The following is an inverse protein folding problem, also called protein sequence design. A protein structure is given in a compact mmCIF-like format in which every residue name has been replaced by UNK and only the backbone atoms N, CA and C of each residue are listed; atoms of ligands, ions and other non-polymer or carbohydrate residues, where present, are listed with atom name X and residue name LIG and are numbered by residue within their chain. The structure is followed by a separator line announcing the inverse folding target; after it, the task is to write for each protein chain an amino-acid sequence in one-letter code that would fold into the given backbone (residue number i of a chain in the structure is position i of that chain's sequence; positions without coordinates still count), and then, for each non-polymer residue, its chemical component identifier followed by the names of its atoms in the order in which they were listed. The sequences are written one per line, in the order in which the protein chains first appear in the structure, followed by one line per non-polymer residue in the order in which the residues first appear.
data_IF_449256061380
#
_entry.id   IF_449256061380
#
_cell.length_a   1.000
_cell.length_b   1.000
_cell.length_c   1.000
_cell.angle_alpha   90.00
_cell.angle_beta   90.00
_cell.angle_gamma   90.00
#
_symmetry.space_group_name_H-M   'P 1'
#
loop_
_entity.id
_entity.type
_entity.pdbx_description
1 polymer ?
#
# COMPACT_ATOMS: atom_id res chain seq x y z
N UNK A 1 -21.80 24.85 28.72
CA UNK A 1 -22.53 23.53 28.72
C UNK A 1 -22.45 22.90 27.05
N UNK A 2 -21.55 22.42 26.94
CA UNK A 2 -21.25 22.25 25.05
C UNK A 2 -21.87 20.21 25.33
N UNK A 3 -22.59 19.77 24.60
CA UNK A 3 -23.01 18.53 24.48
C UNK A 3 -21.95 17.66 23.41
N UNK A 4 -21.40 17.11 23.98
CA UNK A 4 -20.70 16.04 22.71
C UNK A 4 -21.50 15.15 22.33
N UNK A 5 -21.87 14.93 20.74
CA UNK A 5 -22.87 14.16 20.55
C UNK A 5 -21.42 13.26 19.84
N UNK A 6 -21.69 12.07 20.93
CA UNK A 6 -20.78 11.19 20.42
C UNK A 6 -21.24 10.18 19.09
N UNK A 7 -21.04 10.17 18.52
CA UNK A 7 -21.14 9.49 17.15
C UNK A 7 -20.70 7.41 17.88
N UNK A 8 -22.30 6.77 17.36
CA UNK A 8 -21.89 5.07 17.74
C UNK A 8 -20.88 5.11 16.60
N UNK A 9 -20.00 3.91 17.53
CA UNK A 9 -18.80 3.10 16.79
C UNK A 9 -19.25 1.85 15.64
N UNK A 10 -19.04 2.64 14.28
CA UNK A 10 -19.19 1.68 13.60
C UNK A 10 -18.44 0.43 13.52
N UNK A 11 -17.00 0.54 14.57
CA UNK A 11 -16.47 -0.50 14.37
C UNK A 11 -16.54 -1.64 15.43
N UNK A 12 -17.48 -1.78 15.86
CA UNK A 12 -18.02 -2.56 17.14
C UNK A 12 -19.04 -3.28 16.08
N UNK A 13 -19.81 -3.12 15.36
CA UNK A 13 -20.69 -3.86 14.58
C UNK A 13 -19.99 -4.72 13.54
N UNK A 14 -18.87 -4.32 13.18
CA UNK A 14 -18.21 -4.99 12.02
C UNK A 14 -17.39 -5.98 13.15
N UNK A 15 -17.02 -5.84 13.87
CA UNK A 15 -16.08 -6.64 14.70
C UNK A 15 -17.04 -7.96 14.88
N UNK A 16 -18.24 -7.73 15.72
CA UNK A 16 -19.32 -8.44 15.71
C UNK A 16 -19.67 -9.65 15.22
N UNK A 17 -19.54 -8.89 13.84
CA UNK A 17 -19.87 -9.98 12.72
C UNK A 17 -19.42 -11.12 12.29
N UNK A 18 -18.54 -10.81 12.83
CA UNK A 18 -16.99 -11.51 12.68
C UNK A 18 -16.99 -13.30 13.73
N UNK A 19 -17.51 -13.01 14.80
CA UNK A 19 -17.47 -14.07 15.79
C UNK A 19 -18.28 -14.77 14.94
N UNK A 20 -17.96 -16.07 15.16
CA UNK A 20 -17.98 -17.61 14.68
C UNK A 20 -19.42 -17.99 14.99
N UNK A 21 -19.55 -17.92 16.65
CA UNK A 21 -20.73 -18.17 17.01
C UNK A 21 -22.29 -17.15 16.73
N UNK A 22 -21.82 -16.06 16.41
CA UNK A 22 -23.20 -15.36 16.22
C UNK A 22 -23.46 -15.37 14.74
N UNK A 23 -22.49 -15.86 13.68
CA UNK A 23 -23.09 -16.70 11.90
C UNK A 23 -23.76 -17.30 12.65
N UNK A 24 -23.27 -19.08 13.06
CA UNK A 24 -23.76 -19.97 13.48
C UNK A 24 -25.14 -19.66 13.98
N UNK A 25 -25.50 -19.13 15.16
CA UNK A 25 -26.65 -18.81 15.64
C UNK A 25 -27.44 -18.19 14.42
N UNK A 26 -26.88 -17.21 13.53
CA UNK A 26 -27.97 -16.56 12.44
C UNK A 26 -28.47 -17.27 11.52
N UNK A 27 -27.25 -18.81 11.02
CA UNK A 27 -27.49 -19.42 10.21
C UNK A 27 -28.89 -20.34 10.75
N UNK A 28 -28.44 -20.95 12.28
CA UNK A 28 -29.26 -21.64 12.64
C UNK A 28 -31.31 -20.92 12.92
N UNK A 29 -30.89 -19.37 13.33
CA UNK A 29 -32.33 -18.50 12.93
C UNK A 29 -32.71 -18.68 11.64
N UNK A 30 -32.13 -18.77 10.66
CA UNK A 30 -32.60 -18.73 9.52
C UNK A 30 -33.36 -19.76 9.28
N UNK A 31 -32.42 -20.86 9.22
CA UNK A 31 -33.21 -22.61 9.25
C UNK A 31 -34.32 -22.23 9.45
N UNK A 32 -34.55 -22.18 10.73
CA UNK A 32 -35.81 -22.36 11.84
C UNK A 32 -36.80 -21.58 11.05
N UNK A 33 -37.07 -20.34 10.45
CA UNK A 33 -37.52 -19.25 9.88
C UNK A 33 -38.36 -19.76 8.88
N UNK A 34 -36.97 -20.75 7.98
CA UNK A 34 -37.29 -21.16 6.30
C UNK A 34 -38.12 -22.54 7.00
N UNK A 35 -38.02 -23.04 7.59
CA UNK A 35 -38.76 -24.19 8.62
C UNK A 35 -40.24 -23.70 8.70
N UNK A 36 -40.16 -22.39 9.20
CA UNK A 36 -41.39 -22.00 9.39
C UNK A 36 -42.48 -21.53 8.28
N UNK A 37 -42.05 -20.85 7.77
CA UNK A 37 -42.45 -20.21 6.68
C UNK A 37 -43.44 -21.30 5.95
N UNK A 38 -42.12 -22.34 5.53
CA UNK A 38 -42.78 -23.64 4.16
C UNK A 38 -43.87 -24.28 5.23
N UNK A 39 -43.78 -24.26 6.40
CA UNK A 39 -44.66 -25.01 7.14
C UNK A 39 -46.31 -23.82 7.32
N UNK A 40 -46.18 -22.63 7.03
CA UNK A 40 -47.73 -21.79 7.30
C UNK A 40 -47.97 -21.68 5.85
N UNK A 41 -47.38 -21.92 5.07
CA UNK A 41 -47.67 -21.95 3.62
C UNK A 41 -48.41 -23.03 3.38
N UNK A 42 -48.26 -24.15 3.85
CA UNK A 42 -49.36 -25.57 3.41
C UNK A 42 -48.10 -26.34 3.14
N UNK A 43 -47.73 -26.34 3.95
CA UNK A 43 -46.53 -27.47 3.62
C UNK A 43 -46.27 -28.32 2.03
N UNK A 44 -44.96 -28.27 1.87
CA UNK A 44 -45.06 -28.64 0.48
C UNK A 44 -45.45 -29.23 -0.97
N UNK A 45 -45.49 -28.41 -1.81
CA UNK A 45 -45.09 -29.03 -3.18
C UNK A 45 -43.83 -28.51 -3.24
N UNK A 46 -42.66 -29.34 -4.07
CA UNK A 46 -41.64 -29.17 -4.06
C UNK A 46 -40.77 -28.09 -4.59
N UNK A 47 -41.49 -26.94 -4.66
CA UNK A 47 -40.44 -25.39 -5.06
C UNK A 47 -40.38 -25.07 -3.62
N UNK A 48 -41.19 -24.63 -2.47
CA UNK A 48 -40.94 -24.67 -1.34
C UNK A 48 -39.87 -25.02 -0.53
N UNK A 49 -39.10 -26.44 -0.84
CA UNK A 49 -38.29 -27.43 0.08
C UNK A 49 -36.84 -26.23 -1.11
N UNK A 50 -36.97 -26.11 -2.27
CA UNK A 50 -35.59 -25.22 -2.19
C UNK A 50 -35.59 -23.99 -1.71
N UNK A 51 -35.94 -22.98 -1.10
CA UNK A 51 -35.32 -22.40 0.40
C UNK A 51 -34.69 -23.00 1.41
N UNK A 52 -34.69 -24.19 1.14
CA UNK A 52 -33.81 -24.93 2.03
C UNK A 52 -32.32 -24.81 1.67
N UNK A 53 -31.87 -24.16 0.55
CA UNK A 53 -30.51 -24.04 -0.24
C UNK A 53 -30.21 -22.84 0.22
N UNK A 54 -31.08 -21.42 0.93
CA UNK A 54 -30.43 -20.46 0.88
C UNK A 54 -29.96 -20.28 2.26
N UNK A 55 -30.01 -20.78 3.77
CA UNK A 55 -29.29 -21.26 4.90
C UNK A 55 -27.92 -21.95 4.00
N UNK A 56 -28.03 -23.35 3.13
CA UNK A 56 -26.70 -23.95 2.98
C UNK A 56 -26.05 -23.01 2.66
N UNK A 57 -26.45 -22.11 1.05
CA UNK A 57 -25.50 -21.38 1.00
C UNK A 57 -24.62 -20.18 1.78
N UNK A 58 -25.59 -19.86 2.41
CA UNK A 58 -24.83 -18.92 3.58
C UNK A 58 -24.02 -19.67 4.36
N UNK A 59 -24.48 -20.57 5.05
CA UNK A 59 -22.94 -21.48 5.76
C UNK A 59 -22.12 -21.81 5.35
N UNK A 60 -22.17 -22.37 3.71
CA UNK A 60 -21.00 -22.63 2.71
C UNK A 60 -20.29 -21.06 2.39
N UNK A 61 -20.75 -20.29 2.65
CA UNK A 61 -19.77 -19.05 2.74
C UNK A 61 -18.91 -18.24 3.45
N UNK A 62 -20.04 -18.43 4.75
CA UNK A 62 -19.31 -18.42 6.09
C UNK A 62 -18.47 -19.28 6.82
N UNK A 63 -18.14 -20.73 6.56
CA UNK A 63 -17.70 -21.65 7.04
C UNK A 63 -17.15 -22.54 6.32
N UNK A 64 -17.09 -22.11 4.96
CA UNK A 64 -16.40 -22.91 3.41
C UNK A 64 -17.13 -24.50 3.73
N UNK A 65 -16.55 -25.77 2.94
CA UNK A 65 -17.31 -26.64 2.72
C UNK A 65 -17.87 -27.76 3.75
N UNK A 66 -17.37 -27.47 4.98
CA UNK A 66 -17.73 -27.93 6.30
C UNK A 66 -19.39 -27.55 6.58
N UNK A 67 -19.13 -25.98 6.28
CA UNK A 67 -20.60 -25.34 6.83
C UNK A 67 -21.66 -25.78 6.29
N UNK A 68 -21.21 -25.44 4.62
CA UNK A 68 -22.40 -26.25 3.46
C UNK A 68 -22.60 -27.96 4.01
N UNK A 69 -21.73 -28.84 4.27
CA UNK A 69 -22.07 -30.15 4.42
C UNK A 69 -23.09 -29.96 5.77
N UNK A 70 -22.68 -29.32 7.19
CA UNK A 70 -23.03 -29.70 8.61
C UNK A 70 -24.60 -29.29 8.17
N UNK A 71 -24.69 -27.80 7.38
CA UNK A 71 -25.95 -27.11 7.43
C UNK A 71 -26.54 -27.94 6.41
N UNK A 72 -26.71 -28.59 4.93
CA UNK A 72 -27.16 -29.54 4.42
C UNK A 72 -27.58 -30.66 5.12
N UNK A 73 -27.07 -31.01 6.23
CA UNK A 73 -27.68 -32.00 6.73
C UNK A 73 -28.84 -31.69 7.81
N UNK A 74 -28.03 -30.84 8.49
CA UNK A 74 -29.44 -30.53 9.60
C UNK A 74 -30.29 -29.76 8.57
N UNK A 75 -30.73 -29.00 7.18
CA UNK A 75 -31.83 -28.74 6.64
C UNK A 75 -32.77 -30.18 6.11
N UNK A 76 -31.85 -30.95 5.62
CA UNK A 76 -32.61 -32.42 5.54
C UNK A 76 -33.32 -32.96 6.57
N UNK A 77 -32.74 -32.97 7.79
CA UNK A 77 -32.74 -33.31 8.80
C UNK A 77 -34.64 -32.31 9.77
N UNK A 78 -34.47 -31.29 9.54
CA UNK A 78 -35.31 -30.61 9.49
C UNK A 78 -36.62 -30.21 8.42
N UNK A 79 -36.28 -30.84 7.29
CA UNK A 79 -37.45 -30.80 6.27
C UNK A 79 -37.83 -32.39 6.32
N UNK A 80 -37.06 -33.47 7.03
CA UNK A 80 -37.83 -35.08 6.73
C UNK A 80 -38.00 -35.48 8.15
N UNK A 81 -37.12 -36.42 8.88
CA UNK A 81 -37.48 -37.23 10.16
C UNK A 81 -38.10 -36.45 11.39
N UNK A 82 -36.93 -35.48 11.45
CA UNK A 82 -37.59 -34.13 12.63
C UNK A 82 -39.22 -34.01 12.66
N UNK A 83 -39.81 -33.43 11.76
CA UNK A 83 -41.33 -33.39 11.94
C UNK A 83 -42.05 -34.79 11.76
N UNK A 84 -41.34 -35.69 11.22
CA UNK A 84 -42.44 -36.97 11.44
C UNK A 84 -42.26 -37.73 12.82
N UNK A 85 -40.95 -37.48 13.25
CA UNK A 85 -40.70 -38.09 14.54
C UNK A 85 -41.22 -37.39 15.84
N UNK A 86 -41.50 -35.67 15.64
CA UNK A 86 -42.16 -35.33 16.50
C UNK A 86 -43.83 -35.23 16.01
N UNK A 87 -44.38 -36.19 15.47
CA UNK A 87 -45.66 -36.93 15.06
C UNK A 87 -46.68 -35.31 14.14
N UNK A 88 -45.63 -34.60 13.50
CA UNK A 88 -46.03 -33.46 12.76
C UNK A 88 -46.67 -33.65 11.52
N UNK A 89 -46.25 -34.86 11.13
CA UNK A 89 -46.49 -35.27 9.51
C UNK A 89 -46.15 -36.51 9.71
N UNK A 90 -46.99 -37.27 8.42
CA UNK A 90 -46.94 -38.72 7.92
C UNK A 90 -45.15 -39.11 7.61
N UNK A 91 -44.61 -40.18 7.77
CA UNK A 91 -43.22 -40.24 7.27
C UNK A 91 -42.73 -40.60 6.53
N UNK A 92 -42.26 -39.44 5.79
CA UNK A 92 -41.74 -39.70 3.96
C UNK A 92 -41.25 -41.44 3.87
N UNK A 93 -40.96 -41.66 3.14
CA UNK A 93 -39.71 -42.96 2.28
C UNK A 93 -38.67 -42.49 2.93
N UNK A 94 -37.72 -43.83 3.38
CA UNK A 94 -36.25 -43.90 3.75
C UNK A 94 -35.41 -43.03 2.25
N UNK A 95 -36.33 -43.85 1.12
CA UNK A 95 -35.44 -43.16 0.09
C UNK A 95 -35.73 -41.88 -0.42
N UNK A 96 -36.94 -41.13 -0.22
CA UNK A 96 -37.07 -39.75 -0.38
C UNK A 96 -35.87 -38.79 0.27
N UNK A 97 -36.23 -39.05 1.28
CA UNK A 97 -35.50 -38.60 2.51
C UNK A 97 -33.93 -38.61 2.31
N UNK A 98 -33.03 -40.23 1.88
CA UNK A 98 -31.79 -39.90 1.66
C UNK A 98 -31.10 -39.60 0.16
N UNK A 99 -32.45 -39.37 -0.74
CA UNK A 99 -32.15 -38.66 -2.01
C UNK A 99 -31.93 -36.88 -1.42
N UNK A 100 -33.16 -36.38 -0.20
CA UNK A 100 -32.47 -35.46 -0.78
C UNK A 100 -31.41 -34.83 0.63
N UNK A 101 -31.48 -35.66 1.31
CA UNK A 101 -29.77 -35.57 2.50
C UNK A 101 -28.84 -35.52 1.78
N UNK A 102 -28.88 -36.62 0.77
CA UNK A 102 -27.69 -35.97 -0.11
C UNK A 102 -27.35 -35.29 -0.90
N UNK A 103 -28.48 -34.64 -1.69
CA UNK A 103 -28.54 -33.54 -2.68
C UNK A 103 -28.30 -32.15 -2.16
N UNK A 104 -28.65 -31.98 -0.70
CA UNK A 104 -28.62 -30.64 -0.01
C UNK A 104 -26.76 -31.13 0.95
N UNK A 105 -26.11 -32.33 1.12
CA UNK A 105 -25.25 -32.13 1.40
C UNK A 105 -24.39 -32.00 0.12
N UNK A 106 -24.56 -32.60 -0.47
CA UNK A 106 -23.86 -32.48 -1.73
C UNK A 106 -23.41 -31.25 -2.46
N UNK A 107 -24.56 -30.61 -2.63
CA UNK A 107 -24.73 -29.12 -2.80
C UNK A 107 -23.77 -28.41 -2.06
N UNK A 108 -24.30 -28.25 -0.58
CA UNK A 108 -22.98 -27.49 -0.05
C UNK A 108 -21.87 -27.53 -0.10
N UNK A 109 -21.32 -28.94 0.54
CA UNK A 109 -20.19 -29.00 0.00
C UNK A 109 -19.59 -28.29 -1.28
N UNK A 110 -20.24 -28.95 -2.54
CA UNK A 110 -19.45 -28.47 -3.81
C UNK A 110 -19.89 -26.66 -3.81
N UNK A 111 -20.54 -26.00 -2.92
CA UNK A 111 -20.46 -24.84 -3.15
C UNK A 111 -19.22 -24.09 -2.37
N UNK A 112 -19.42 -24.62 -0.87
CA UNK A 112 -18.37 -24.55 -0.38
C UNK A 112 -16.76 -24.19 -0.52
N UNK A 113 -16.48 -25.70 -1.39
CA UNK A 113 -15.64 -26.01 -1.50
C UNK A 113 -15.14 -25.03 -2.84
N UNK A 114 -15.97 -24.54 -4.02
CA UNK A 114 -15.71 -23.49 -4.81
C UNK A 114 -15.69 -22.37 -4.19
N UNK A 115 -16.21 -21.82 -3.69
CA UNK A 115 -15.72 -20.53 -2.34
C UNK A 115 -14.65 -20.73 -1.95
N UNK A 116 -14.21 -21.81 -1.35
CA UNK A 116 -12.83 -22.21 -0.35
C UNK A 116 -11.59 -21.86 -1.44
N UNK A 117 -11.87 -22.25 -2.83
CA UNK A 117 -10.93 -22.38 -3.65
C UNK A 117 -10.69 -20.95 -4.55
N UNK A 118 -12.02 -19.90 -4.72
CA UNK A 118 -11.57 -18.92 -4.91
C UNK A 118 -11.06 -17.58 -3.99
N UNK A 119 -11.07 -17.78 -2.74
CA UNK A 119 -11.19 -17.37 -1.70
C UNK A 119 -9.30 -17.08 -1.51
N UNK A 120 -9.12 -18.54 -2.26
CA UNK A 120 -7.55 -19.09 -1.65
C UNK A 120 -7.06 -18.25 -2.39
N UNK A 121 -7.23 -18.78 -4.22
CA UNK A 121 -6.77 -18.13 -5.43
C UNK A 121 -6.60 -16.60 -5.66
N UNK A 122 -7.83 -15.85 -5.19
CA UNK A 122 -7.59 -14.67 -4.90
C UNK A 122 -6.42 -14.21 -3.72
N UNK A 123 -6.11 -15.21 -2.99
CA UNK A 123 -5.36 -14.40 -1.57
C UNK A 123 -3.88 -14.39 -2.40
N UNK A 124 -3.74 -16.10 -2.47
CA UNK A 124 -2.34 -16.14 -3.71
C UNK A 124 -1.90 -15.06 -4.69
N UNK A 125 -3.13 -14.63 -5.12
CA UNK A 125 -2.65 -13.40 -6.46
C UNK A 125 -2.49 -12.88 -5.80
N UNK A 126 -2.98 -11.85 -5.03
CA UNK A 126 -2.70 -10.67 -3.58
C UNK A 126 -1.48 -11.20 -3.43
N UNK A 127 -1.00 -12.38 -2.79
CA UNK A 127 0.44 -12.16 -2.19
C UNK A 127 1.12 -12.41 -2.97
N UNK A 128 1.17 -13.16 -3.60
CA UNK A 128 1.98 -12.67 -4.91
C UNK A 128 2.45 -11.78 -6.22
N UNK A 129 1.45 -10.89 -5.78
CA UNK A 129 1.52 -9.30 -6.52
C UNK A 129 2.45 -8.45 -5.34
N UNK A 130 2.29 -8.51 -3.96
CA UNK A 130 2.75 -7.90 -3.12
C UNK A 130 4.22 -8.44 -3.07
N UNK A 131 4.58 -9.69 -3.16
CA UNK A 131 6.15 -9.81 -3.30
C UNK A 131 6.91 -9.63 -4.37
N UNK A 132 5.60 -9.80 -5.45
CA UNK A 132 6.56 -8.96 -6.66
C UNK A 132 7.06 -7.42 -6.91
N UNK A 133 6.13 -6.69 -5.88
CA UNK A 133 6.53 -5.09 -6.00
C UNK A 133 7.45 -5.09 -4.63
N UNK A 134 7.84 -5.47 -3.81
CA UNK A 134 8.65 -5.67 -2.99
C UNK A 134 9.80 -6.25 -3.89
N UNK A 135 10.17 -7.08 -4.85
CA UNK A 135 11.11 -7.51 -5.27
C UNK A 135 11.74 -6.69 -6.25
N UNK A 136 10.59 -6.18 -6.44
CA UNK A 136 10.95 -4.76 -8.00
C UNK A 136 11.70 -3.75 -7.36
N UNK A 137 11.34 -3.39 -6.19
CA UNK A 137 11.62 -2.35 -5.13
C UNK A 137 13.36 -2.66 -4.90
N UNK A 138 13.29 -3.76 -3.93
CA UNK A 138 15.12 -3.83 -3.92
C UNK A 138 15.35 -4.03 -5.44
N UNK A 139 15.24 -4.98 -6.09
CA UNK A 139 16.10 -4.62 -7.59
C UNK A 139 16.37 -3.31 -8.12
N UNK A 140 15.49 -2.24 -7.96
CA UNK A 140 15.54 -0.88 -8.63
C UNK A 140 16.42 -0.19 -6.83
N UNK A 141 15.92 -0.32 -6.10
CA UNK A 141 17.38 0.57 -4.68
C UNK A 141 18.33 -0.17 -4.90
N UNK A 142 18.76 -1.61 -5.55
CA UNK A 142 20.31 -1.80 -5.79
C UNK A 142 20.49 -1.30 -7.13
N UNK A 143 20.23 -1.07 -8.02
CA UNK A 143 20.54 -0.53 -9.59
C UNK A 143 20.37 1.19 -8.86
N UNK A 144 19.90 2.20 -7.89
CA UNK A 144 19.97 2.98 -7.60
C UNK A 144 21.24 3.47 -6.85
N UNK A 145 21.29 2.09 -5.81
CA UNK A 145 22.82 2.37 -5.22
C UNK A 145 23.94 2.52 -6.14
N UNK A 146 24.04 1.19 -7.35
CA UNK A 146 24.81 1.20 -8.15
C UNK A 146 25.23 2.70 -8.67
N UNK A 147 23.84 3.22 -9.44
CA UNK A 147 24.44 4.84 -9.53
C UNK A 147 25.01 5.37 -8.91
N UNK A 148 24.83 5.78 -7.40
CA UNK A 148 25.15 6.91 -6.74
C UNK A 148 26.67 6.01 -6.39
N UNK A 149 27.35 5.02 -6.36
CA UNK A 149 28.37 4.14 -6.17
C UNK A 149 29.48 4.73 -6.77
N UNK A 150 29.05 5.53 -8.18
CA UNK A 150 30.28 5.88 -9.23
C UNK A 150 30.50 7.24 -9.11
N UNK A 151 29.69 8.01 -8.20
CA UNK A 151 29.97 9.30 -8.03
C UNK A 151 30.41 9.89 -6.54
N UNK A 152 29.82 9.28 -6.08
CA UNK A 152 30.13 9.24 -4.83
C UNK A 152 29.82 7.97 -3.20
N UNK A 153 30.61 8.35 -2.01
CA UNK A 153 30.14 7.50 -1.16
C UNK A 153 28.61 6.61 -0.85
N UNK A 154 28.24 6.12 -1.73
CA UNK A 154 26.73 5.85 -2.61
C UNK A 154 25.99 5.25 -1.41
N UNK A 155 26.74 4.53 -0.42
CA UNK A 155 25.27 3.57 0.05
C UNK A 155 24.57 4.45 1.43
N UNK A 156 25.42 5.55 2.03
CA UNK A 156 25.35 6.19 3.25
C UNK A 156 24.63 7.66 2.47
N UNK A 157 24.54 8.56 1.07
CA UNK A 157 24.07 9.38 0.29
C UNK A 157 22.28 8.61 0.48
N UNK A 158 21.90 7.65 -0.28
CA UNK A 158 21.03 7.00 -0.55
C UNK A 158 20.10 7.01 0.75
N UNK A 159 20.55 6.82 2.08
CA UNK A 159 19.98 6.41 3.38
C UNK A 159 19.68 7.78 3.77
N UNK A 160 20.31 8.65 3.98
CA UNK A 160 20.45 10.02 4.68
C UNK A 160 19.34 11.05 3.48
N UNK A 161 19.07 10.78 2.17
CA UNK A 161 18.34 11.15 1.30
C UNK A 161 16.75 10.57 1.57
N UNK A 162 16.35 9.61 2.04
CA UNK A 162 15.30 8.32 2.18
C UNK A 162 15.31 9.14 3.78
N UNK A 163 16.15 9.20 4.85
CA UNK A 163 15.63 9.46 6.02
C UNK A 163 14.96 11.14 6.30
N UNK A 164 15.75 11.72 5.39
CA UNK A 164 15.21 13.26 5.58
C UNK A 164 14.24 13.80 4.72
N UNK A 165 13.77 13.24 3.66
CA UNK A 165 12.90 13.59 3.13
C UNK A 165 11.25 12.80 3.51
N UNK A 166 11.73 11.84 3.89
CA UNK A 166 10.55 11.40 4.77
C UNK A 166 10.22 12.08 5.97
N UNK A 167 11.48 12.38 6.58
CA UNK A 167 10.86 13.46 7.75
C UNK A 167 10.74 14.44 7.73
N UNK A 168 10.84 15.44 6.69
CA UNK A 168 10.28 16.51 5.98
C UNK A 168 9.06 16.55 5.64
N UNK A 169 8.36 15.16 4.64
CA UNK A 169 7.29 15.04 4.19
C UNK A 169 6.43 14.61 5.56
N UNK A 170 6.76 14.32 6.71
CA UNK A 170 5.85 13.85 7.87
C UNK A 170 5.55 15.62 8.35
N UNK A 171 6.84 16.23 8.48
CA UNK A 171 6.90 17.51 8.91
C UNK A 171 5.60 18.57 8.17
N UNK A 172 6.00 18.30 6.85
CA UNK A 172 4.92 19.07 5.92
C UNK A 172 3.47 18.39 6.28
N UNK A 173 3.27 17.60 6.81
CA UNK A 173 1.47 17.28 7.05
C UNK A 173 0.88 16.09 6.93
N UNK A 174 2.24 15.51 5.55
CA UNK A 174 1.86 13.94 5.47
C UNK A 174 1.73 13.03 6.25
N UNK A 175 0.40 11.85 6.11
CA UNK A 175 0.87 11.15 6.97
C UNK A 175 1.73 9.95 6.57
N UNK A 176 2.36 8.81 7.75
CA UNK A 176 3.23 8.02 7.82
C UNK A 176 3.56 7.50 6.82
N UNK A 177 2.43 6.51 6.21
CA UNK A 177 2.50 5.74 4.69
C UNK A 177 2.99 6.38 3.27
N UNK A 178 2.32 7.83 3.10
CA UNK A 178 2.92 8.38 2.18
C UNK A 178 4.33 9.15 2.60
N UNK A 179 4.86 9.95 3.59
CA UNK A 179 5.84 10.18 4.38
C UNK A 179 6.51 8.86 4.05
N UNK A 180 6.56 7.57 4.07
CA UNK A 180 7.38 6.08 4.12
C UNK A 180 7.57 6.50 2.25
N UNK A 181 6.60 6.64 1.61
CA UNK A 181 6.70 6.23 -0.12
C UNK A 181 7.70 7.53 -0.33
N UNK A 182 7.95 8.51 -0.27
CA UNK A 182 8.17 9.92 -0.30
C UNK A 182 10.02 9.81 -0.36
N UNK A 183 10.08 8.83 1.26
CA UNK A 183 11.63 8.67 1.39
C UNK A 183 11.97 7.57 0.80
N UNK A 184 11.46 6.36 0.22
CA UNK A 184 11.54 5.25 -0.51
C UNK A 184 11.71 5.83 -2.17
N UNK A 185 10.65 6.82 -2.51
CA UNK A 185 10.96 7.21 -3.90
C UNK A 185 12.26 8.14 -4.58
N UNK A 186 12.29 9.14 -2.69
CA UNK A 186 13.92 9.36 -3.10
C UNK A 186 15.01 9.06 -3.41
N UNK A 187 14.78 7.71 -2.52
CA UNK A 187 16.18 6.82 -3.26
C UNK A 187 16.43 6.89 -4.41
N UNK A 188 15.71 6.75 -5.43
CA UNK A 188 15.61 6.61 -7.00
C UNK A 188 15.85 7.67 -7.79
N UNK A 189 16.12 9.41 -7.07
CA UNK A 189 15.74 10.11 -7.86
C UNK A 189 16.91 10.17 -8.91
N UNK A 190 18.28 9.66 -9.26
CA UNK A 190 19.23 9.52 -9.52
C UNK A 190 19.69 8.39 -10.61
N UNK A 191 18.59 7.52 -10.46
CA UNK A 191 18.47 6.25 -11.06
C UNK A 191 19.02 6.81 -12.90
N UNK A 192 19.06 7.68 -13.62
CA UNK A 192 19.43 7.89 -14.86
C UNK A 192 20.55 7.79 -15.09
N UNK A 193 21.63 8.69 -14.22
CA UNK A 193 22.86 8.83 -13.79
C UNK A 193 23.15 7.34 -14.23
N UNK A 194 23.29 6.06 -14.34
CA UNK A 194 23.80 5.07 -14.88
C UNK A 194 23.48 4.84 -16.64
N UNK A 195 22.98 6.37 -17.41
CA UNK A 195 23.17 6.13 -18.82
C UNK A 195 24.42 7.45 -19.24
N UNK A 196 24.86 7.98 -17.47
CA UNK A 196 25.93 8.87 -18.18
C UNK A 196 27.14 8.42 -18.49
N UNK A 197 27.86 8.86 -19.73
CA UNK A 197 29.14 7.94 -19.95
C UNK A 197 30.19 8.26 -18.68
N UNK A 198 30.80 7.65 -18.11
CA UNK A 198 32.10 7.80 -17.23
C UNK A 198 32.98 8.91 -17.32
N UNK A 199 33.61 8.80 -18.40
CA UNK A 199 34.70 9.90 -18.93
C UNK A 199 33.96 11.44 -18.85
N UNK A 200 32.18 11.34 -18.65
CA UNK A 200 32.00 12.71 -18.17
C UNK A 200 31.38 12.88 -16.65
N UNK A 201 30.93 12.08 -15.97
CA UNK A 201 30.36 11.64 -14.73
C UNK A 201 31.70 11.57 -13.66
N UNK A 202 32.86 11.35 -13.92
CA UNK A 202 34.14 11.23 -13.16
C UNK A 202 35.23 12.30 -13.70
N UNK A 203 34.84 13.14 -14.45
CA UNK A 203 35.98 13.92 -15.00
C UNK A 203 36.14 15.04 -13.83
N UNK A 204 37.58 15.11 -13.48
CA UNK A 204 37.70 15.58 -12.28
C UNK A 204 37.98 17.17 -12.92
N UNK A 205 37.43 17.59 -13.83
CA UNK A 205 37.74 19.37 -14.37
C UNK A 205 36.49 19.34 -14.82
N UNK A 206 36.07 20.86 -14.75
CA UNK A 206 34.87 21.46 -14.66
C UNK A 206 34.25 20.95 -16.24
N UNK A 207 32.46 20.47 -15.95
CA UNK A 207 32.20 20.01 -17.37
C UNK A 207 32.15 20.95 -18.51
N UNK A 208 32.02 20.99 -19.38
CA UNK A 208 31.90 21.52 -20.83
C UNK A 208 30.35 21.91 -21.31
N UNK A 209 29.98 22.55 -21.92
CA UNK A 209 28.37 22.99 -21.80
C UNK A 209 27.76 21.49 -22.51
N UNK A 210 28.74 20.96 -23.71
CA UNK A 210 28.00 19.69 -23.92
C UNK A 210 27.70 18.39 -23.21
N UNK A 211 28.85 18.71 -22.65
CA UNK A 211 28.33 17.51 -21.15
C UNK A 211 27.91 17.57 -20.45
N UNK A 212 27.81 18.89 -19.94
CA UNK A 212 26.02 19.72 -19.24
C UNK A 212 25.01 18.87 -19.57
N UNK A 213 24.66 19.15 -20.91
CA UNK A 213 23.46 18.87 -21.98
C UNK A 213 23.50 17.26 -21.45
N UNK A 214 24.18 16.47 -21.87
CA UNK A 214 24.11 15.39 -21.53
C UNK A 214 24.05 14.70 -19.75
N UNK A 215 25.11 15.41 -18.70
CA UNK A 215 24.25 15.47 -17.78
C UNK A 215 23.20 15.74 -17.19
N UNK A 216 22.38 16.94 -18.10
CA UNK A 216 21.20 17.13 -17.65
C UNK A 216 20.02 16.33 -17.92
N UNK A 217 19.98 15.07 -18.96
CA UNK A 217 19.71 14.44 -19.48
C UNK A 217 18.72 13.47 -18.69
N UNK A 218 19.57 13.22 -17.31
CA UNK A 218 19.81 11.76 -16.10
C UNK A 218 18.10 12.02 -15.85
N UNK A 219 17.25 13.17 -15.62
CA UNK A 219 16.35 13.12 -14.91
C UNK A 219 15.11 12.34 -15.97
N UNK A 220 15.19 12.45 -16.90
CA UNK A 220 14.62 11.64 -18.03
C UNK A 220 14.67 10.61 -18.23
N UNK A 221 15.95 10.15 -17.78
CA UNK A 221 16.37 8.81 -18.09
C UNK A 221 16.31 8.17 -17.08
N UNK A 222 15.99 8.87 -15.86
CA UNK A 222 15.22 8.19 -14.38
C UNK A 222 13.40 7.71 -14.69
N UNK A 223 13.09 8.93 -14.93
CA UNK A 223 11.63 8.55 -15.27
C UNK A 223 11.90 7.74 -16.32
N UNK A 224 12.15 7.32 -17.88
CA UNK A 224 12.06 6.47 -18.40
C UNK A 224 12.50 4.87 -18.11
N UNK A 225 13.17 5.16 -16.82
CA UNK A 225 13.75 3.67 -16.25
C UNK A 225 12.83 3.11 -14.98
N UNK A 226 11.92 4.08 -14.76
CA UNK A 226 11.05 3.77 -13.95
C UNK A 226 9.91 3.09 -14.69
N UNK A 227 9.96 2.47 -15.39
CA UNK A 227 8.19 1.57 -16.04
C UNK A 227 8.34 0.52 -15.27
N UNK A 228 6.81 0.97 -15.15
CA UNK A 228 5.94 0.07 -14.35
C UNK A 228 4.66 0.37 -13.75
N UNK A 229 4.10 -0.18 -12.73
CA UNK A 229 2.14 0.39 -12.34
C UNK A 229 2.76 1.46 -11.36
N UNK A 230 1.63 1.85 -11.42
CA UNK A 230 1.23 3.13 -10.00
C UNK A 230 1.72 3.28 -8.84
N UNK A 231 2.52 1.91 -8.61
CA UNK A 231 3.35 2.16 -7.17
C UNK A 231 4.51 2.90 -7.27
N UNK A 232 5.50 2.98 -8.93
CA UNK A 232 6.43 3.79 -9.12
C UNK A 232 6.31 5.17 -9.19
N UNK A 233 5.08 6.12 -9.63
CA UNK A 233 4.54 7.23 -9.79
C UNK A 233 5.71 8.23 -8.95
N UNK A 234 5.42 7.73 -7.93
CA UNK A 234 6.17 8.99 -6.96
C UNK A 234 7.45 9.07 -7.53
N UNK A 235 8.05 8.11 -7.23
CA UNK A 235 9.16 7.78 -7.81
C UNK A 235 9.74 8.65 -9.37
N UNK A 236 8.47 8.65 -10.13
CA UNK A 236 8.59 8.94 -11.78
C UNK A 236 9.01 10.33 -11.29
N UNK A 237 7.80 11.13 -10.68
CA UNK A 237 7.56 12.51 -10.05
C UNK A 237 9.47 13.04 -10.17
N UNK A 238 9.61 12.56 -9.10
CA UNK A 238 10.90 12.84 -8.46
C UNK A 238 11.73 12.57 -9.32
N UNK A 239 12.14 11.31 -9.77
CA UNK A 239 12.82 11.28 -10.76
C UNK A 239 13.16 12.77 -12.23
N UNK A 240 12.33 13.27 -12.52
CA UNK A 240 11.94 14.03 -13.44
C UNK A 240 12.40 15.48 -12.72
N UNK A 241 11.36 15.33 -12.19
CA UNK A 241 11.83 17.39 -11.91
C UNK A 241 12.14 17.36 -10.38
N UNK A 242 13.31 16.98 -9.61
CA UNK A 242 14.44 17.13 -8.50
C UNK A 242 15.05 18.11 -8.81
N UNK A 243 15.35 18.20 -10.42
CA UNK A 243 16.49 19.74 -10.61
C UNK A 243 15.46 20.59 -10.92
N UNK A 244 14.01 20.50 -11.09
CA UNK A 244 13.56 21.80 -10.92
C UNK A 244 13.99 22.55 -9.95
N UNK A 245 13.39 24.41 -10.34
CA UNK A 245 13.80 25.56 -9.38
C UNK A 245 12.57 26.26 -9.01
N UNK A 246 12.26 25.98 -7.98
CA UNK A 246 10.82 26.87 -7.56
C UNK A 246 10.55 28.20 -8.24
N UNK A 247 11.43 29.10 -9.05
CA UNK A 247 11.33 30.34 -10.31
C UNK A 247 11.11 29.68 -11.67
N UNK A 248 11.18 28.26 -12.07
CA UNK A 248 11.42 27.76 -12.80
C UNK A 248 12.34 28.32 -13.56
N UNK A 249 13.71 28.16 -13.32
CA UNK A 249 15.24 28.22 -13.86
C UNK A 249 15.58 26.81 -13.65
N UNK A 250 14.69 25.98 -13.79
CA UNK A 250 15.38 24.77 -13.30
C UNK A 250 15.51 23.88 -15.05
N UNK A 251 15.45 22.43 -14.75
CA UNK A 251 15.35 21.40 -16.18
C UNK A 251 14.35 20.09 -15.34
N UNK A 252 14.00 19.33 -16.14
CA UNK A 252 14.10 19.73 -17.99
C UNK A 252 13.23 20.48 -18.19
N UNK A 253 11.98 20.60 -17.28
CA UNK A 253 10.44 21.04 -18.32
C UNK A 253 10.44 22.66 -17.73
N UNK A 254 11.27 23.12 -16.75
CA UNK A 254 11.58 24.57 -16.37
C UNK A 254 9.95 24.85 -15.86
N UNK A 255 9.55 23.50 -15.09
CA UNK A 255 8.21 23.78 -13.64
C UNK A 255 8.28 25.12 -12.83
N UNK A 256 7.47 25.86 -12.53
CA UNK A 256 7.36 26.56 -11.22
C UNK A 256 6.25 26.69 -10.36
N UNK A 257 6.95 26.75 -9.20
CA UNK A 257 6.44 27.24 -8.19
C UNK A 257 5.37 25.37 -7.73
N UNK A 258 3.87 25.57 -7.59
CA UNK A 258 3.27 24.28 -7.36
C UNK A 258 2.82 23.70 -8.43
N UNK A 259 3.54 23.62 -9.57
CA UNK A 259 3.48 23.01 -10.84
C UNK A 259 5.05 22.00 -10.79
N UNK A 260 5.66 22.23 -9.96
CA UNK A 260 6.62 21.19 -9.65
C UNK A 260 5.90 20.49 -8.10
N UNK A 261 5.96 18.71 -8.84
CA UNK A 261 5.72 17.54 -7.87
C UNK A 261 5.84 17.85 -6.42
N UNK A 262 4.90 18.25 -5.37
CA UNK A 262 5.77 18.10 -3.92
C UNK A 262 6.57 17.22 -3.38
N UNK A 263 6.60 15.83 -4.03
CA UNK A 263 7.62 15.21 -3.22
C UNK A 263 8.74 15.09 -4.24
N UNK A 264 9.38 15.67 -5.50
CA UNK A 264 10.58 16.25 -5.97
C UNK A 264 10.83 17.67 -4.71
N UNK A 265 9.98 19.03 -4.75
CA UNK A 265 10.49 19.96 -4.11
C UNK A 265 11.21 19.61 -2.51
N UNK A 266 10.45 18.15 -1.97
CA UNK A 266 11.04 17.77 -0.77
C UNK A 266 12.31 17.27 -0.86
N UNK A 267 12.19 16.22 -2.08
CA UNK A 267 14.10 15.80 -2.31
C UNK A 267 14.91 17.10 -3.22
N UNK A 268 14.46 18.10 -3.84
CA UNK A 268 15.53 19.12 -4.35
C UNK A 268 15.83 19.95 -3.22
N UNK A 269 15.32 19.90 -1.97
CA UNK A 269 15.85 20.24 -0.47
C UNK A 269 16.53 19.64 0.14
N UNK A 270 16.35 18.03 0.11
CA UNK A 270 17.52 17.27 0.95
C UNK A 270 18.57 17.16 0.84
N UNK A 271 18.41 16.67 -0.81
CA UNK A 271 19.38 16.52 -1.64
C UNK A 271 20.52 17.64 -1.96
N UNK A 272 20.20 18.74 -2.19
CA UNK A 272 20.99 20.35 -1.95
C UNK A 272 21.48 20.48 -0.98
N UNK A 273 21.06 19.75 0.43
CA UNK A 273 21.43 19.74 2.09
C UNK A 273 22.27 18.59 2.24
N UNK A 274 22.47 17.33 1.88
CA UNK A 274 23.36 16.41 1.35
C UNK A 274 24.54 16.77 0.97
N UNK A 275 24.68 17.47 -0.32
CA UNK A 275 25.44 17.77 -1.19
C UNK A 275 26.41 19.05 0.11
N UNK A 276 25.86 19.87 0.11
CA UNK A 276 26.49 20.87 1.18
C UNK A 276 26.86 20.40 2.53
N UNK A 277 26.21 19.37 3.25
CA UNK A 277 26.90 18.95 4.36
C UNK A 277 27.73 17.74 4.85
N UNK A 278 27.82 17.00 3.36
CA UNK A 278 28.25 15.72 3.29
C UNK A 278 30.04 16.40 2.26
N UNK A 279 30.55 14.92 2.23
CA UNK A 279 32.43 15.29 1.80
C UNK A 279 31.77 14.50 0.36
N UNK A 280 32.56 15.28 -0.72
CA UNK A 280 32.17 15.34 -2.23
C UNK A 280 33.53 14.90 -2.52
N UNK A 281 34.48 14.59 -3.98
CA UNK A 281 35.56 14.70 -4.43
C UNK A 281 35.88 16.09 -4.17
N UNK A 282 35.19 17.16 -4.51
CA UNK A 282 35.65 18.27 -5.03
C UNK A 282 35.20 19.47 -4.30
N UNK A 283 34.40 19.00 -3.17
CA UNK A 283 33.43 20.06 -1.67
C UNK A 283 34.01 19.49 -0.33
N UNK A 284 34.56 20.45 0.25
CA UNK A 284 34.83 20.33 1.59
C UNK A 284 32.80 20.47 1.92
N UNK A 285 32.76 19.48 2.96
CA UNK A 285 31.30 19.53 3.92
C UNK A 285 31.15 21.11 4.90
N UNK A 286 30.45 21.94 4.75
CA UNK A 286 29.76 23.16 5.48
C UNK A 286 29.32 22.30 6.36
N UNK A 287 28.98 23.68 7.80
CA UNK A 287 28.23 23.62 9.09
C UNK A 287 26.76 22.92 8.65
N UNK A 288 26.19 22.26 9.39
CA UNK A 288 24.55 22.46 8.91
C UNK A 288 24.20 23.92 9.10
N UNK A 289 24.13 24.62 9.74
CA UNK A 289 23.89 25.90 9.57
C UNK A 289 24.27 26.67 8.42
N UNK A 290 25.11 26.49 8.20
CA UNK A 290 25.90 27.31 6.98
C UNK A 290 24.77 26.52 6.40
N UNK A 291 24.49 25.34 5.79
CA UNK A 291 23.30 25.05 4.97
C UNK A 291 22.27 25.19 4.81
N UNK A 292 21.70 25.44 6.50
CA UNK A 292 20.38 26.03 6.59
C UNK A 292 20.39 27.34 5.86
N UNK A 293 21.52 28.18 6.13
CA UNK A 293 21.42 29.78 5.53
C UNK A 293 21.64 29.56 4.20
N UNK A 294 22.37 29.13 3.65
CA UNK A 294 22.20 28.69 2.18
C UNK A 294 20.76 28.04 1.83
N UNK A 295 20.31 27.11 1.81
CA UNK A 295 18.98 26.83 1.89
C UNK A 295 18.01 28.08 2.01
N UNK A 296 17.88 29.02 2.83
CA UNK A 296 16.97 30.03 2.71
C UNK A 296 17.50 31.32 2.64
N UNK A 297 18.86 31.48 1.78
CA UNK A 297 19.54 32.66 0.89
C UNK A 297 18.85 31.99 -0.17
N UNK A 298 18.05 30.70 -1.08
CA UNK A 298 17.83 30.46 -1.99
C UNK A 298 16.31 30.02 -1.93
N UNK A 299 15.58 30.41 -0.95
CA UNK A 299 14.11 30.45 -1.07
C UNK A 299 13.01 31.19 -1.88
N UNK A 300 12.13 30.69 -2.55
CA UNK A 300 11.57 31.37 -3.70
C UNK A 300 12.54 31.52 -4.65
N UNK A 301 13.24 31.24 -4.71
CA UNK A 301 14.50 30.95 -6.54
C UNK A 301 14.47 29.45 -6.65
N UNK A 302 15.43 28.66 -6.12
CA UNK A 302 15.84 27.41 -6.00
C UNK A 302 14.69 26.26 -5.03
N UNK A 303 14.54 26.85 -4.25
CA UNK A 303 13.46 26.27 -3.48
C UNK A 303 11.84 26.64 -3.27
N UNK A 304 11.33 25.46 -2.70
CA UNK A 304 9.87 25.89 -2.10
C UNK A 304 10.37 26.97 -0.77
N UNK A 305 9.74 27.89 -0.14
CA UNK A 305 9.71 28.59 0.77
C UNK A 305 9.61 28.12 2.14
N UNK A 306 7.76 27.69 1.62
CA UNK A 306 7.58 26.76 3.16
C UNK A 306 8.24 25.58 3.57
N UNK A 307 8.47 24.91 2.75
CA UNK A 307 9.44 23.74 2.83
C UNK A 307 10.66 24.08 3.50
N UNK A 308 11.34 24.70 2.79
CA UNK A 308 13.14 25.47 3.36
C UNK A 308 13.03 25.97 5.22
N UNK A 309 11.44 26.47 5.12
CA UNK A 309 11.23 27.31 6.70
C UNK A 309 10.80 25.63 7.52
N UNK A 310 10.15 25.01 6.69
CA UNK A 310 9.48 23.31 7.76
C UNK A 310 11.02 22.38 8.21
N UNK A 311 11.48 22.70 6.63
CA UNK A 311 13.16 22.06 6.91
C UNK A 311 14.16 22.58 7.56
N UNK A 312 14.41 23.77 8.16
CA UNK A 312 14.86 24.40 9.06
C UNK A 312 14.44 24.10 10.37
N UNK A 313 13.67 24.14 10.90
CA UNK A 313 12.80 23.90 12.02
C UNK A 313 13.00 21.95 12.36
N UNK A 314 12.84 21.54 11.57
CA UNK A 314 12.97 19.91 11.37
C UNK A 314 14.47 19.77 12.15
N UNK A 315 15.61 20.48 11.41
CA UNK A 315 16.77 20.14 11.63
C UNK A 315 17.14 20.72 13.22
N UNK A 316 16.83 21.81 13.22
CA UNK A 316 17.08 22.64 14.58
C UNK A 316 16.59 21.49 15.65
N UNK A 317 15.59 21.31 15.91
CA UNK A 317 14.47 21.19 16.60
C UNK A 317 14.78 19.06 16.78
N UNK A 318 15.12 18.25 15.45
CA UNK A 318 14.76 16.97 15.77
C UNK A 318 16.01 16.07 15.84
N UNK A 319 16.49 16.13 17.38
CA UNK A 319 17.69 15.36 17.95
C UNK A 319 17.91 14.29 16.87
N UNK A 320 17.19 13.13 17.30
CA UNK A 320 17.12 12.29 16.77
C UNK A 320 17.67 12.10 15.70
N UNK A 321 16.85 12.58 14.73
CA UNK A 321 17.21 12.75 13.20
C UNK A 321 18.70 13.57 13.11
N UNK A 322 19.00 14.12 14.00
CA UNK A 322 20.38 14.86 13.82
C UNK A 322 21.51 13.73 14.36
N UNK A 323 21.22 12.92 15.14
CA UNK A 323 22.05 11.66 15.52
C UNK A 323 22.05 10.81 14.75
N UNK A 324 20.93 10.50 13.83
CA UNK A 324 21.44 9.32 12.82
C UNK A 324 21.99 9.96 11.65
N UNK A 325 21.86 11.34 11.20
CA UNK A 325 22.74 11.49 10.26
C UNK A 325 24.09 12.00 10.97
N UNK A 326 24.42 11.95 11.89
CA UNK A 326 25.89 11.50 11.85
C UNK A 326 26.40 11.03 12.19
N UNK A 327 25.68 9.72 12.59
CA UNK A 327 26.06 8.36 12.31
C UNK A 327 26.53 7.59 11.35
N UNK A 328 25.50 7.83 10.07
CA UNK A 328 25.55 7.83 8.46
C UNK A 328 26.77 8.65 8.28
N UNK A 329 27.50 9.70 8.44
CA UNK A 329 28.61 10.33 8.12
C UNK A 329 30.01 9.34 8.64
N UNK A 330 29.76 8.90 9.72
CA UNK A 330 31.05 8.06 10.51
C UNK A 330 31.42 6.78 10.17
N UNK A 331 30.41 6.25 9.12
CA UNK A 331 29.97 4.59 8.86
C UNK A 331 30.96 4.50 7.47
#
# INVERSE_FOLDING_TARGET
MRASSEAPAQGSLRAELHDPAIRAFAIAIFILVTFVFVRLTGGAPSALMELGYAPIALAAYAFGWRGGLVTGLAVAAVFGPVPAWLGLERVEGPMEWLIRATSFAGIGTLVGRLLDRTVTEATEATAGGVDGIERERESLLALAKAAESRDTDAGEHVRRIELTSRRLAQRAGHGDIVAAEVGWAAMLHDLGKLRVPDRILLKPDPLDPDEWTIVRLHPIWTEEALTGGAHLEMARQIGRSHHENWDGSGYPDGLYGDQIPLPARIVRITDAFDAMTNRRPYQQPVSLEAALEELQANAGRNFDPELVRTFGELIRNDFQLRTQLSDLRLA
#
